data_IF_916626969245
#
_entry.id   IF_916626969245
#
_cell.length_a   1.000
_cell.length_b   1.000
_cell.length_c   1.000
_cell.angle_alpha   90.00
_cell.angle_beta   90.00
_cell.angle_gamma   90.00
#
_symmetry.space_group_name_H-M   'P 1'
#
loop_
_entity.id
_entity.type
_entity.pdbx_description
1 polymer ?
#
# COMPACT_ATOMS: atom_id res chain seq x y z
N UNK A 1 -11.77 10.46 -9.15
CA UNK A 1 -11.69 9.32 -8.18
C UNK A 1 -10.29 8.57 -8.39
N UNK A 2 -8.78 8.92 -8.30
CA UNK A 2 -7.39 7.87 -8.40
C UNK A 2 -7.47 6.56 -8.20
N UNK A 3 -7.16 5.83 -8.71
CA UNK A 3 -6.88 3.97 -8.66
C UNK A 3 -6.69 4.14 -6.82
N UNK A 4 -5.31 4.54 -6.66
CA UNK A 4 -4.65 4.70 -5.37
C UNK A 4 -5.80 5.17 -4.70
N UNK A 5 -6.92 5.70 -4.53
CA UNK A 5 -8.06 6.30 -3.80
C UNK A 5 -8.95 5.11 -3.63
N UNK A 6 -9.05 4.35 -4.44
CA UNK A 6 -10.24 3.06 -4.50
C UNK A 6 -9.42 1.74 -3.80
N UNK A 7 -8.15 1.91 -3.93
CA UNK A 7 -7.27 0.67 -3.48
C UNK A 7 -7.54 0.81 -1.76
N UNK A 8 -7.28 2.02 -1.22
CA UNK A 8 -7.30 2.32 0.53
C UNK A 8 -8.57 2.21 0.55
N UNK A 9 -9.25 2.74 -0.19
CA UNK A 9 -11.13 3.20 0.35
C UNK A 9 -11.82 1.12 0.37
N UNK A 10 -10.83 0.00 -0.94
CA UNK A 10 -11.63 -1.21 -0.65
C UNK A 10 -10.51 -2.22 0.72
N UNK A 11 -10.25 -1.25 0.91
CA UNK A 11 -9.13 -2.08 2.44
C UNK A 11 -9.72 -1.74 4.10
N UNK A 12 -10.74 -0.93 3.94
CA UNK A 12 -10.76 -0.17 5.32
C UNK A 12 -10.47 1.40 5.23
N UNK A 13 -9.92 2.04 4.23
CA UNK A 13 -8.99 3.14 4.67
C UNK A 13 -7.67 3.21 5.19
N UNK A 14 -7.49 4.79 5.51
CA UNK A 14 -5.94 4.97 5.71
C UNK A 14 -6.12 4.59 7.30
N UNK A 15 -6.80 4.82 7.97
CA UNK A 15 -7.01 4.27 9.48
C UNK A 15 -6.75 2.43 9.50
N UNK A 16 -7.08 1.66 9.16
CA UNK A 16 -7.09 0.44 8.27
C UNK A 16 -5.54 -0.01 8.54
N UNK A 17 -4.80 0.73 6.97
CA UNK A 17 -3.33 0.82 6.80
C UNK A 17 -2.59 0.99 8.06
N UNK A 18 -2.54 2.07 8.76
CA UNK A 18 -1.95 2.47 9.60
C UNK A 18 -2.07 1.73 11.29
N UNK A 19 -3.11 1.09 11.12
CA UNK A 19 -3.08 -0.23 12.45
C UNK A 19 -2.77 -1.29 12.18
N UNK A 20 -2.63 -1.54 10.31
CA UNK A 20 -1.70 -2.85 9.89
C UNK A 20 -0.69 -3.04 10.53
N UNK A 21 0.15 -2.22 9.65
CA UNK A 21 1.29 -1.93 9.22
C UNK A 21 2.18 -0.40 8.68
N UNK A 22 3.58 0.23 9.07
CA UNK A 22 4.01 1.58 8.68
C UNK A 22 3.45 1.04 6.78
N UNK A 23 3.40 1.83 6.29
CA UNK A 23 2.92 1.55 4.97
C UNK A 23 3.91 2.15 3.92
N UNK A 24 4.51 1.63 2.88
CA UNK A 24 5.75 1.62 2.13
C UNK A 24 5.11 2.00 0.52
N UNK A 25 6.02 2.91 -0.13
CA UNK A 25 5.74 2.55 -1.74
C UNK A 25 7.10 3.43 -2.40
N UNK A 26 7.61 2.93 -3.51
CA UNK A 26 8.19 3.78 -4.42
C UNK A 26 8.48 5.21 -4.22
N UNK A 27 10.19 5.35 -4.25
CA UNK A 27 10.51 6.76 -3.77
C UNK A 27 9.53 7.83 -4.66
N UNK A 28 9.66 8.50 -5.76
CA UNK A 28 8.39 8.56 -6.40
C UNK A 28 7.60 9.01 -5.99
N UNK A 29 6.29 7.87 -5.66
CA UNK A 29 5.01 8.04 -5.04
C UNK A 29 4.96 8.21 -3.29
N UNK A 30 6.36 8.20 -2.83
CA UNK A 30 6.02 8.97 -1.33
C UNK A 30 5.03 10.23 -0.60
N UNK A 31 5.57 11.12 -1.63
CA UNK A 31 4.71 12.41 -1.20
C UNK A 31 3.31 12.29 -1.72
N UNK A 32 3.27 11.63 -2.47
CA UNK A 32 1.30 11.05 -2.95
C UNK A 32 0.81 9.86 -2.08
N UNK A 33 1.33 8.83 -1.39
CA UNK A 33 1.21 8.51 -0.68
C UNK A 33 0.89 8.42 0.96
N UNK A 34 1.67 9.59 1.69
CA UNK A 34 1.55 10.29 2.38
C UNK A 34 0.77 11.10 2.79
N UNK A 35 0.73 12.14 1.71
CA UNK A 35 -0.65 12.71 1.15
C UNK A 35 -1.81 12.08 1.46
N UNK A 36 -1.91 10.77 1.16
CA UNK A 36 -3.32 9.91 0.81
C UNK A 36 -3.91 9.32 2.00
N UNK A 37 -2.83 8.81 2.46
CA UNK A 37 -2.41 7.85 3.92
C UNK A 37 -2.81 8.88 5.26
N UNK A 38 -2.35 10.55 5.35
CA UNK A 38 -1.99 11.30 5.61
C UNK A 38 -0.98 10.93 7.04
N UNK A 39 -0.14 10.60 6.14
CA UNK A 39 1.31 10.04 7.44
C UNK A 39 2.35 11.08 6.84
N UNK A 40 3.39 11.36 7.89
CA UNK A 40 4.82 11.79 7.76
C UNK A 40 5.67 11.31 6.55
N UNK A 41 6.27 12.49 5.97
CA UNK A 41 7.44 11.62 5.09
C UNK A 41 8.55 10.88 6.00
N UNK A 42 9.02 11.39 7.38
CA UNK A 42 10.13 10.16 7.74
C UNK A 42 9.66 8.88 8.16
N UNK A 43 7.97 8.73 7.94
CA UNK A 43 7.29 7.09 8.00
C UNK A 43 8.04 6.51 6.69
N UNK A 44 7.89 7.24 5.42
CA UNK A 44 8.17 6.30 4.55
C UNK A 44 9.60 6.15 3.90
N UNK A 45 10.21 6.26 4.31
CA UNK A 45 11.50 6.47 3.91
C UNK A 45 12.77 5.38 3.64
N UNK A 46 12.27 4.39 4.61
CA UNK A 46 13.53 3.22 4.74
C UNK A 46 12.92 1.94 3.76
N UNK A 47 13.28 1.14 3.50
CA UNK A 47 13.54 -0.34 2.93
C UNK A 47 12.21 -1.04 3.87
N UNK A 48 10.80 -1.86 3.09
CA UNK A 48 9.86 -2.47 3.75
C UNK A 48 10.80 -3.57 4.45
N UNK A 49 10.49 -3.79 6.19
CA UNK A 49 11.19 -4.89 6.46
C UNK A 49 9.26 -5.32 7.57
N UNK A 50 9.69 -6.36 7.76
CA UNK A 50 8.13 -7.14 8.08
C UNK A 50 7.90 -6.41 9.51
N UNK A 51 6.68 -6.17 9.92
CA UNK A 51 5.58 -5.80 9.66
C UNK A 51 5.42 -4.57 8.35
N UNK A 52 5.21 -4.58 7.02
CA UNK A 52 4.79 -3.54 6.53
C UNK A 52 3.37 -3.94 5.45
N UNK A 53 2.84 -2.77 5.43
CA UNK A 53 2.06 -2.33 4.12
C UNK A 53 2.57 -1.71 2.80
N UNK A 54 2.89 -2.75 1.85
CA UNK A 54 3.51 -2.39 0.43
C UNK A 54 2.50 -2.15 -0.83
N UNK A 55 2.66 -0.66 -0.68
CA UNK A 55 1.46 -0.26 -2.30
C UNK A 55 3.00 -0.33 -3.56
N UNK A 56 2.29 -0.93 -4.36
CA UNK A 56 2.84 -0.79 -5.68
C UNK A 56 2.05 -0.29 -6.58
N UNK A 57 2.74 1.07 -7.17
CA UNK A 57 2.58 1.58 -8.32
C UNK A 57 3.05 1.42 -9.83
N UNK A 58 2.31 1.52 -10.51
CA UNK A 58 2.69 1.16 -11.82
C UNK A 58 3.72 1.38 -12.75
N UNK A 59 3.96 0.70 -13.72
CA UNK A 59 5.77 1.10 -14.62
C UNK A 59 5.17 2.82 -15.27
N UNK A 60 5.80 3.36 -15.76
CA UNK A 60 5.86 4.82 -16.76
C UNK A 60 5.88 5.70 -15.62
N UNK A 61 6.03 6.08 -14.29
CA UNK A 61 6.14 6.90 -13.31
C UNK A 61 8.03 7.22 -13.78
N UNK A 62 8.49 8.07 -13.68
CA UNK A 62 10.04 8.48 -14.24
C UNK A 62 10.79 8.40 -13.15
N UNK A 63 11.91 6.83 -12.81
CA UNK A 63 12.14 6.45 -12.47
C UNK A 63 11.44 5.25 -11.59
N UNK A 64 11.39 4.61 -12.73
CA UNK A 64 10.74 3.20 -12.94
C UNK A 64 10.79 2.14 -11.68
N UNK A 65 9.36 1.71 -11.49
CA UNK A 65 9.10 1.66 -10.10
C UNK A 65 10.67 0.49 -9.61
N UNK A 66 11.55 0.94 -8.98
CA UNK A 66 12.32 -0.09 -8.20
C UNK A 66 11.14 -0.37 -6.88
N UNK A 67 10.25 -1.61 -7.35
CA UNK A 67 9.48 -2.11 -6.90
C UNK A 67 9.83 -2.07 -5.24
N UNK A 68 8.91 -1.81 -4.36
CA UNK A 68 9.52 -1.47 -3.32
C UNK A 68 9.67 -3.23 -2.63
N UNK A 69 10.19 -4.11 -2.67
CA UNK A 69 10.95 -4.76 -2.21
C UNK A 69 9.93 -5.87 -1.21
N UNK A 70 8.72 -6.88 -1.73
CA UNK A 70 7.74 -6.85 -0.69
C UNK A 70 8.77 -8.03 0.05
N UNK A 71 8.49 -7.65 1.63
CA UNK A 71 9.10 -8.59 2.63
C UNK A 71 8.66 -10.24 2.75
N UNK A 72 9.24 -10.42 3.04
CA UNK A 72 9.12 -11.79 2.95
C UNK A 72 8.04 -12.01 4.32
N UNK A 73 7.00 -13.10 4.18
CA UNK A 73 5.64 -13.13 4.99
C UNK A 73 4.73 -12.57 4.06
N UNK A 74 5.22 -10.98 3.50
CA UNK A 74 4.12 -10.30 3.53
C UNK A 74 2.88 -11.08 2.31
N UNK A 75 1.35 -11.00 2.19
CA UNK A 75 0.50 -11.65 1.83
C UNK A 75 -0.44 -10.48 0.50
N UNK A 76 -0.32 -10.80 -0.79
CA UNK A 76 -1.35 -9.99 -1.65
C UNK A 76 -2.88 -9.66 -0.93
N UNK A 77 -2.74 -8.51 -0.84
CA UNK A 77 -4.48 -7.92 -0.37
C UNK A 77 -5.43 -7.71 -0.92
N UNK A 78 -5.01 -6.57 -1.94
CA UNK A 78 -6.34 -5.99 -3.32
C UNK A 78 -4.36 -5.59 -3.87
N UNK A 79 -5.58 -4.90 -4.86
CA UNK A 79 -5.37 -4.47 -6.40
C UNK A 79 -6.21 -3.39 -6.72
N UNK A 80 -6.19 -2.19 -7.25
CA UNK A 80 -7.04 -1.58 -8.07
C UNK A 80 -6.52 -0.65 -9.54
N UNK A 81 -6.95 -1.27 -10.63
CA UNK A 81 -6.10 -0.74 -11.97
C UNK A 81 -4.95 -1.30 -11.73
N UNK A 82 -3.94 -0.45 -12.04
CA UNK A 82 -2.28 -1.04 -12.10
C UNK A 82 -1.63 -0.92 -10.85
N UNK A 83 -2.46 -0.56 -9.22
CA UNK A 83 -1.68 -0.88 -8.07
C UNK A 83 -2.30 -1.76 -7.48
N UNK A 84 -1.44 -1.87 -6.38
CA UNK A 84 -1.37 -3.38 -6.07
C UNK A 84 -0.84 -2.91 -3.81
N UNK A 85 -1.34 -3.75 -3.34
CA UNK A 85 -0.89 -3.51 -2.15
C UNK A 85 -0.87 -5.34 -1.85
N UNK A 86 0.08 -5.19 -1.02
CA UNK A 86 0.44 -6.53 -0.19
C UNK A 86 0.97 -6.20 1.28
N UNK A 87 0.66 -6.76 2.23
CA UNK A 87 1.13 -6.29 3.78
C UNK A 87 1.69 -7.65 4.34
N UNK A 88 2.04 -7.65 5.56
CA UNK A 88 2.18 -7.99 6.79
C UNK A 88 1.97 -7.66 8.07
N UNK A 89 0.45 -7.92 8.50
CA UNK A 89 0.36 -6.75 9.59
C UNK A 89 0.96 -7.17 11.12
N UNK A 90 1.29 -6.61 12.51
CA UNK A 90 1.48 -6.20 13.34
C UNK A 90 0.67 -7.00 14.07
N UNK A 91 0.98 -8.43 14.73
CA UNK A 91 0.09 -8.98 15.99
C UNK A 91 -0.64 -9.67 15.93
N UNK A 92 -0.48 -10.34 14.03
CA UNK A 92 -1.66 -11.02 13.56
C UNK A 92 -3.03 -10.62 13.02
N UNK A 93 -3.18 -9.16 12.68
CA UNK A 93 -4.03 -8.39 12.51
C UNK A 93 -3.98 -8.85 10.47
N UNK A 94 -5.22 -8.70 10.10
CA UNK A 94 -5.25 -9.28 8.42
C UNK A 94 -5.82 -7.34 8.28
N UNK A 95 -4.95 -6.98 6.86
CA UNK A 95 -5.66 -6.31 5.84
C UNK A 95 -6.86 -7.29 5.36
N UNK A 96 -7.98 -6.69 5.26
CA UNK A 96 -8.67 -7.62 4.42
C UNK A 96 -9.29 -6.79 3.26
N UNK A 97 -9.32 -7.30 1.90
CA UNK A 97 -10.36 -6.37 0.68
C UNK A 97 -11.88 -6.51 1.55
N UNK A 98 -12.10 -5.32 1.22
CA UNK A 98 -13.97 -4.89 1.59
C UNK A 98 -14.57 -5.98 0.59
N UNK A 99 -15.68 -7.13 0.69
CA UNK A 99 -16.19 -8.19 0.20
C UNK A 99 -16.97 -7.30 -0.91
N UNK A 100 -16.78 -7.51 -2.36
CA UNK A 100 -16.74 -7.29 -3.40
C UNK A 100 -17.14 -5.34 -4.14
N UNK A 101 -16.27 -5.74 -5.03
CA UNK A 101 -16.95 -5.43 -6.09
C UNK A 101 -16.11 -6.33 -7.87
N UNK A 102 -16.22 -6.77 -7.98
CA UNK A 102 -15.30 -7.64 -9.31
C UNK A 102 -16.41 -6.81 -10.26
N UNK A 103 -16.15 -5.68 -10.61
CA UNK A 103 -16.76 -5.37 -12.03
C UNK A 103 -16.22 -5.72 -13.40
N UNK A 104 -16.97 -6.07 -14.05
CA UNK A 104 -17.37 -6.81 -15.19
C UNK A 104 -16.39 -6.31 -16.66
#
# INVERSE_FOLDING_TARGET
RTQLDALVDAIGGAEAVAACAPARTNQPMKAMLAWRLDLRMERLADAPLSPAAVFSAPPGYRGEPREPRVPGGSAPVATAGDWSLAAACTGGRELRPAAGRSGS
#
